data_IF_309387688013
#
_entry.id   IF_309387688013
#
_cell.length_a   1.000
_cell.length_b   1.000
_cell.length_c   1.000
_cell.angle_alpha   90.00
_cell.angle_beta   90.00
_cell.angle_gamma   90.00
#
_symmetry.space_group_name_H-M   'P 1'
#
loop_
_entity.id
_entity.type
_entity.pdbx_description
1 polymer ?
#
# COMPACT_ATOMS: atom_id res chain seq x y z
N UNK A 1 -5.06 -23.92 15.08
CA UNK A 1 -6.54 -22.92 15.28
C UNK A 1 -6.48 -22.56 13.67
N UNK A 2 -8.02 -22.94 13.27
CA UNK A 2 -8.55 -22.85 12.49
C UNK A 2 -8.98 -21.54 12.98
N UNK A 3 -8.73 -20.74 11.35
CA UNK A 3 -9.25 -19.16 11.27
C UNK A 3 -10.77 -19.69 10.48
N UNK A 4 -11.67 -18.94 11.50
CA UNK A 4 -13.13 -18.70 11.13
C UNK A 4 -13.36 -18.04 10.03
N UNK A 5 -13.82 -18.47 8.85
CA UNK A 5 -14.39 -17.64 7.60
C UNK A 5 -15.63 -17.05 8.02
N UNK A 6 -15.73 -16.16 8.66
CA UNK A 6 -16.75 -15.51 8.36
C UNK A 6 -17.82 -15.02 7.21
N UNK A 7 -19.24 -15.68 7.03
CA UNK A 7 -19.66 -15.56 5.61
C UNK A 7 -19.95 -14.46 5.40
N UNK A 8 -19.69 -13.81 4.28
CA UNK A 8 -20.56 -12.94 3.73
C UNK A 8 -22.15 -12.78 3.32
N UNK A 9 -22.99 -12.58 3.87
CA UNK A 9 -24.47 -12.31 3.83
C UNK A 9 -24.45 -11.31 2.17
N UNK A 10 -25.36 -11.48 1.51
CA UNK A 10 -25.44 -10.42 0.08
C UNK A 10 -26.43 -8.96 1.56
N UNK A 11 -25.93 -8.05 0.94
CA UNK A 11 -26.76 -6.95 1.16
C UNK A 11 -27.77 -6.51 0.10
N UNK A 12 -29.10 -6.53 0.22
CA UNK A 12 -30.04 -6.09 -0.34
C UNK A 12 -29.95 -4.62 -0.36
N UNK A 13 -30.12 -4.17 -2.03
CA UNK A 13 -30.45 -2.69 -2.32
C UNK A 13 -31.52 -2.19 -2.09
N UNK A 14 -31.48 -1.05 -1.18
CA UNK A 14 -33.04 -0.18 -0.68
C UNK A 14 -32.05 0.98 -1.89
N UNK A 15 -33.24 1.03 -2.68
CA UNK A 15 -33.70 1.80 -3.16
C UNK A 15 -34.71 3.33 -3.05
N UNK A 16 -33.63 4.04 -2.74
CA UNK A 16 -34.45 5.56 -2.69
C UNK A 16 -34.73 6.41 -3.45
N UNK A 17 -35.87 6.24 -3.94
CA UNK A 17 -36.62 7.50 -4.86
C UNK A 17 -36.67 8.86 -4.27
N UNK A 18 -35.69 9.78 -5.23
CA UNK A 18 -35.71 11.03 -5.04
C UNK A 18 -36.89 11.77 -5.67
N UNK A 19 -37.56 12.45 -4.67
CA UNK A 19 -38.72 13.68 -5.35
C UNK A 19 -38.34 14.39 -5.58
N UNK A 20 -38.14 14.84 -7.29
CA UNK A 20 -37.95 16.25 -7.27
C UNK A 20 -39.39 17.09 -6.49
N UNK A 21 -38.60 18.71 -5.92
CA UNK A 21 -39.36 19.90 -5.50
C UNK A 21 -38.81 20.78 -6.82
N UNK A 22 -39.42 21.04 -7.33
CA UNK A 22 -39.91 22.46 -8.19
C UNK A 22 -39.62 23.80 -7.48
N UNK A 23 -38.51 24.51 -8.00
CA UNK A 23 -38.31 26.21 -7.06
C UNK A 23 -38.64 26.94 -8.80
N UNK A 24 -39.77 27.68 -8.39
CA UNK A 24 -40.05 28.65 -9.00
C UNK A 24 -39.21 29.69 -9.09
N UNK A 25 -39.66 30.36 -10.47
CA UNK A 25 -38.49 31.27 -10.80
C UNK A 25 -38.64 32.86 -10.90
N UNK A 26 -37.58 33.75 -10.27
CA UNK A 26 -38.45 35.08 -9.43
C UNK A 26 -37.42 35.59 -10.50
N UNK A 27 -38.13 36.43 -11.68
CA UNK A 27 -37.42 37.84 -13.01
C UNK A 27 -37.12 38.87 -12.02
N UNK A 28 -35.85 39.43 -12.03
CA UNK A 28 -35.85 40.58 -11.39
C UNK A 28 -35.34 42.07 -13.09
N UNK A 29 -36.26 42.69 -12.75
CA UNK A 29 -36.61 43.88 -13.66
C UNK A 29 -35.47 44.75 -13.85
N UNK A 30 -35.05 45.17 -14.62
CA UNK A 30 -33.83 46.29 -15.01
C UNK A 30 -34.65 47.38 -14.16
N UNK A 31 -33.35 48.53 -13.54
CA UNK A 31 -33.56 49.58 -13.41
C UNK A 31 -32.30 50.54 -13.88
N UNK A 32 -32.60 51.04 -14.99
CA UNK A 32 -31.64 52.10 -15.81
C UNK A 32 -31.84 53.41 -15.19
N UNK A 33 -30.58 53.67 -14.20
CA UNK A 33 -30.06 55.05 -13.92
C UNK A 33 -29.38 55.84 -14.81
N UNK A 34 -29.60 56.48 -15.87
CA UNK A 34 -28.97 57.78 -16.47
C UNK A 34 -27.99 58.31 -15.09
N UNK A 35 -27.17 58.46 -14.79
CA UNK A 35 -26.25 59.26 -14.30
C UNK A 35 -25.07 59.97 -15.39
N UNK A 36 -24.59 61.14 -15.69
CA UNK A 36 -23.90 61.40 -16.37
C UNK A 36 -22.38 61.87 -15.85
N UNK A 37 -21.82 61.87 -17.40
CA UNK A 37 -20.30 61.91 -17.13
C UNK A 37 -20.11 63.34 -16.67
N UNK A 38 -18.76 63.64 -15.98
CA UNK A 38 -17.85 64.38 -15.64
C UNK A 38 -17.05 64.14 -14.75
N UNK A 39 -15.86 64.17 -14.77
CA UNK A 39 -14.62 63.83 -13.77
C UNK A 39 -14.36 63.21 -12.59
N UNK A 40 -13.66 61.89 -13.03
CA UNK A 40 -13.16 60.42 -12.12
C UNK A 40 -12.35 59.96 -13.19
N UNK A 41 -11.52 60.47 -13.76
CA UNK A 41 -10.01 59.96 -14.80
C UNK A 41 -8.71 59.94 -14.34
N UNK A 42 -8.60 60.95 -13.09
CA UNK A 42 -7.23 61.37 -12.84
C UNK A 42 -7.04 60.49 -10.90
N UNK A 43 -7.60 60.06 -10.52
CA UNK A 43 -7.23 59.31 -9.35
C UNK A 43 -7.12 58.20 -9.40
N UNK A 44 -7.55 57.31 -10.73
CA UNK A 44 -7.35 56.08 -10.46
C UNK A 44 -6.10 55.37 -10.95
N UNK A 45 -5.80 56.55 -11.96
CA UNK A 45 -4.34 56.51 -12.76
C UNK A 45 -3.07 56.66 -11.45
N UNK A 46 -3.12 56.83 -10.46
CA UNK A 46 -2.23 57.19 -9.59
C UNK A 46 -2.23 55.91 -8.46
N UNK A 47 -3.32 55.44 -8.50
CA UNK A 47 -3.28 54.10 -7.71
C UNK A 47 -2.85 52.56 -8.22
N UNK A 48 -2.56 52.69 -9.49
CA UNK A 48 -2.14 51.56 -10.36
C UNK A 48 -0.47 51.82 -10.75
N UNK A 49 -0.22 52.88 -9.99
CA UNK A 49 1.52 52.95 -9.92
C UNK A 49 2.75 52.12 -9.08
N UNK A 50 2.18 51.79 -8.23
CA UNK A 50 2.73 51.25 -7.03
C UNK A 50 1.99 49.61 -6.60
N UNK A 51 1.78 49.09 -7.85
CA UNK A 51 1.99 47.73 -7.92
C UNK A 51 3.16 47.32 -8.89
N UNK A 52 4.35 47.07 -8.07
CA UNK A 52 5.70 46.65 -8.57
C UNK A 52 5.34 45.21 -8.82
N UNK A 53 5.27 45.16 -10.24
CA UNK A 53 5.05 43.78 -11.39
C UNK A 53 6.16 43.31 -10.56
N UNK A 54 6.86 42.26 -10.30
CA UNK A 54 7.26 41.66 -10.11
C UNK A 54 8.27 41.01 -11.61
N UNK A 55 9.00 41.53 -11.57
CA UNK A 55 9.67 40.61 -13.19
C UNK A 55 9.90 39.57 -13.69
N UNK A 56 9.12 39.10 -14.81
CA UNK A 56 9.35 38.07 -15.46
C UNK A 56 9.95 36.50 -15.23
N UNK A 57 11.19 36.79 -15.53
CA UNK A 57 12.64 36.19 -14.62
C UNK A 57 12.63 36.19 -13.41
N UNK A 58 12.27 37.18 -12.37
CA UNK A 58 12.28 36.92 -11.13
C UNK A 58 10.82 35.74 -10.81
N UNK A 59 9.87 36.14 -10.88
CA UNK A 59 8.42 35.05 -11.26
C UNK A 59 8.87 33.74 -11.64
N UNK A 60 9.41 33.61 -12.45
CA UNK A 60 10.03 32.26 -13.40
C UNK A 60 10.72 31.47 -12.17
N UNK A 61 11.78 32.85 -11.22
CA UNK A 61 12.74 31.84 -10.30
C UNK A 61 11.87 31.93 -8.87
N UNK A 62 11.20 32.63 -8.68
CA UNK A 62 10.13 32.12 -7.05
C UNK A 62 8.87 31.27 -7.44
N UNK A 63 8.59 30.84 -8.90
CA UNK A 63 8.05 29.66 -9.34
C UNK A 63 8.85 28.33 -8.62
N UNK A 64 9.84 28.37 -9.29
CA UNK A 64 11.02 27.15 -9.37
C UNK A 64 11.24 27.14 -8.20
N UNK A 65 11.84 27.76 -7.32
CA UNK A 65 11.95 27.98 -6.09
C UNK A 65 10.88 27.17 -5.32
N UNK A 66 9.43 27.73 -5.54
CA UNK A 66 8.41 27.36 -4.28
C UNK A 66 8.74 25.91 -4.90
N UNK A 67 8.52 25.24 -6.12
CA UNK A 67 8.34 24.18 -6.64
C UNK A 67 9.08 23.40 -5.82
N UNK A 68 10.33 23.75 -5.51
CA UNK A 68 11.72 22.51 -5.08
C UNK A 68 11.61 22.92 -3.78
N UNK A 69 11.07 23.19 -3.22
CA UNK A 69 10.51 23.94 -1.83
C UNK A 69 9.60 22.61 -1.34
N UNK A 70 8.40 22.82 -1.81
CA UNK A 70 7.12 22.22 -1.73
C UNK A 70 6.50 20.87 -2.60
N UNK A 71 7.33 20.31 -3.73
CA UNK A 71 6.98 19.48 -4.55
C UNK A 71 5.67 19.48 -5.53
N UNK A 72 5.09 20.72 -5.37
CA UNK A 72 3.27 20.92 -5.41
C UNK A 72 3.43 21.11 -7.16
N UNK A 73 1.64 20.80 -7.29
CA UNK A 73 2.05 21.35 -9.53
C UNK A 73 2.52 22.57 -9.61
N UNK A 74 3.04 22.64 -10.64
CA UNK A 74 3.08 24.31 -11.18
C UNK A 74 2.12 25.21 -11.24
N UNK A 75 0.69 24.59 -11.07
CA UNK A 75 -0.59 25.26 -11.29
C UNK A 75 -0.76 25.82 -10.02
N UNK A 76 -0.70 25.21 -8.98
CA UNK A 76 -1.16 25.76 -7.53
C UNK A 76 -0.22 26.27 -6.81
N UNK A 77 1.18 26.30 -6.97
CA UNK A 77 2.39 27.29 -6.94
C UNK A 77 2.50 28.55 -7.51
N UNK A 78 1.89 28.54 -8.89
CA UNK A 78 1.70 29.86 -9.42
C UNK A 78 0.55 30.75 -9.12
N UNK A 79 -0.34 29.51 -8.42
CA UNK A 79 -1.90 30.29 -8.17
C UNK A 79 -1.61 30.58 -6.53
N UNK A 80 -0.93 30.32 -5.79
CA UNK A 80 -0.49 30.98 -4.41
C UNK A 80 0.41 31.86 -4.52
N UNK A 81 1.75 32.25 -5.33
CA UNK A 81 2.34 33.00 -5.41
C UNK A 81 1.36 33.97 -5.83
N UNK A 82 0.90 34.47 -7.38
CA UNK A 82 -0.23 35.15 -7.34
C UNK A 82 -1.20 35.68 -6.50
N UNK A 83 -1.52 34.75 -5.60
CA UNK A 83 -2.36 35.65 -4.37
C UNK A 83 -2.32 36.13 -3.22
N UNK A 84 -0.90 35.84 -3.46
CA UNK A 84 0.04 36.48 -1.93
C UNK A 84 1.20 37.13 -2.13
N UNK A 85 1.17 38.07 -3.65
CA UNK A 85 1.32 39.10 -4.48
C UNK A 85 3.27 38.46 -4.28
N UNK A 86 3.24 37.61 -4.59
CA UNK A 86 4.62 36.64 -4.98
C UNK A 86 5.91 36.44 -3.80
N UNK A 87 5.16 36.47 -2.47
CA UNK A 87 6.14 36.56 -1.14
C UNK A 87 5.90 34.74 -1.06
N UNK A 88 7.23 34.55 -1.06
CA UNK A 88 7.39 32.68 -1.21
C UNK A 88 6.86 32.56 -0.11
N UNK A 89 6.90 32.92 1.43
CA UNK A 89 6.99 32.02 2.35
C UNK A 89 5.23 32.20 2.95
N UNK A 90 4.11 33.39 2.25
CA UNK A 90 3.02 33.31 2.67
C UNK A 90 2.60 32.83 1.62
N UNK A 91 3.22 31.96 0.20
CA UNK A 91 2.64 31.59 -0.46
C UNK A 91 2.78 30.13 -0.14
N UNK A 92 3.97 29.82 0.80
CA UNK A 92 4.19 28.44 0.86
C UNK A 92 3.05 28.43 1.91
N UNK A 93 2.69 28.84 2.94
CA UNK A 93 1.74 28.40 3.94
C UNK A 93 -0.15 28.64 2.97
N UNK A 94 -0.03 29.23 2.05
CA UNK A 94 -1.78 29.50 1.29
C UNK A 94 -1.58 28.04 0.85
N UNK A 95 -0.27 27.67 -0.34
CA UNK A 95 -0.25 26.31 -0.92
C UNK A 95 -0.28 25.09 0.16
N UNK A 96 0.39 24.89 1.39
CA UNK A 96 0.02 24.05 2.46
C UNK A 96 -1.50 24.02 2.48
N UNK A 97 -2.61 24.78 2.74
CA UNK A 97 -3.57 25.20 3.35
C UNK A 97 -4.38 24.67 2.25
N UNK A 98 -4.48 25.22 1.15
CA UNK A 98 -5.29 24.60 0.10
C UNK A 98 -4.89 23.22 -0.43
N UNK A 99 -3.67 22.77 -0.24
CA UNK A 99 -3.65 21.21 -0.53
C UNK A 99 -3.74 20.53 0.47
N UNK A 100 -4.11 20.93 1.83
CA UNK A 100 -5.36 19.66 2.41
C UNK A 100 -6.48 20.33 2.01
N UNK A 101 -7.63 21.16 1.61
CA UNK A 101 -8.63 20.79 1.24
C UNK A 101 -9.05 20.21 -0.15
N UNK A 102 -7.96 20.27 -0.75
CA UNK A 102 -7.72 19.55 -2.34
C UNK A 102 -7.56 17.77 -2.07
N UNK A 103 -6.93 17.70 -1.23
CA UNK A 103 -6.68 16.51 -1.11
C UNK A 103 -7.70 15.86 0.05
N UNK A 104 -8.53 16.49 0.29
CA UNK A 104 -9.91 15.91 0.93
C UNK A 104 -11.05 15.40 0.09
N UNK A 105 -11.02 16.52 -0.73
CA UNK A 105 -11.94 15.91 -2.01
C UNK A 105 -11.42 15.13 -3.08
N UNK A 106 -10.60 14.76 -3.00
CA UNK A 106 -9.80 13.72 -3.98
C UNK A 106 -9.61 12.15 -2.93
N UNK A 107 -10.06 12.06 -1.64
CA UNK A 107 -9.93 11.12 -0.80
C UNK A 107 -10.92 9.89 -1.56
N UNK A 108 -12.21 10.37 -2.31
CA UNK A 108 -12.73 9.06 -2.53
C UNK A 108 -12.08 8.44 -4.00
N UNK A 109 -11.43 9.07 -4.56
CA UNK A 109 -10.43 8.37 -6.20
C UNK A 109 -9.93 7.24 -5.61
N UNK A 110 -9.72 6.37 -6.48
CA UNK A 110 -9.14 5.41 -6.26
C UNK A 110 -7.73 5.05 -6.21
N UNK A 111 -7.12 4.54 -5.37
CA UNK A 111 -5.70 4.36 -5.44
C UNK A 111 -5.23 2.86 -5.03
N UNK A 112 -4.80 2.28 -6.42
CA UNK A 112 -4.53 1.39 -6.29
C UNK A 112 -2.90 0.87 -7.23
N UNK A 113 -2.02 2.00 -7.29
CA UNK A 113 -0.65 2.33 -7.29
C UNK A 113 -0.35 2.19 -5.71
N UNK A 114 1.42 2.25 -5.84
CA UNK A 114 1.69 2.54 -4.70
C UNK A 114 3.34 2.04 -4.25
N UNK A 115 3.29 1.56 -2.97
CA UNK A 115 4.44 0.76 -2.77
C UNK A 115 4.33 0.48 -1.29
N UNK A 116 4.34 -1.15 -1.00
CA UNK A 116 5.01 -1.71 -0.29
C UNK A 116 5.95 -1.65 0.93
N UNK A 117 6.59 -1.11 2.12
CA UNK A 117 7.64 -1.06 2.71
C UNK A 117 7.84 -1.40 3.96
N UNK A 118 9.13 -2.02 4.35
CA UNK A 118 8.94 -2.65 5.37
C UNK A 118 10.21 -1.94 5.83
N UNK A 119 9.96 -2.31 7.39
CA UNK A 119 11.09 -2.81 8.34
C UNK A 119 11.19 -3.57 9.36
N UNK A 120 12.50 -4.14 9.53
CA UNK A 120 12.80 -5.54 10.44
C UNK A 120 13.77 -5.07 11.50
N UNK A 121 13.91 -6.03 12.60
CA UNK A 121 14.78 -6.89 12.96
C UNK A 121 14.76 -7.87 13.19
N UNK A 122 15.75 -8.60 13.84
CA UNK A 122 15.85 -10.28 13.95
C UNK A 122 14.96 -11.04 14.15
N UNK A 123 13.82 -10.24 15.29
CA UNK A 123 12.75 -11.12 15.66
C UNK A 123 10.93 -10.63 15.05
N UNK A 124 10.96 -9.84 14.20
CA UNK A 124 10.26 -8.87 13.73
C UNK A 124 10.38 -8.07 12.57
N UNK A 125 9.32 -8.45 12.28
CA UNK A 125 8.68 -7.56 10.72
C UNK A 125 7.93 -6.77 10.42
N UNK A 126 7.66 -5.79 10.20
CA UNK A 126 6.11 -4.94 9.94
C UNK A 126 6.40 -4.85 8.00
N UNK A 127 5.68 -4.38 7.78
CA UNK A 127 4.81 -3.94 5.61
C UNK A 127 3.93 -2.98 6.07
N UNK A 128 3.99 -2.63 5.68
CA UNK A 128 2.94 -1.02 5.25
C UNK A 128 2.59 -1.13 4.09
N UNK A 129 1.65 -1.00 3.32
CA UNK A 129 0.91 -0.75 1.83
C UNK A 129 0.29 0.67 2.27
N UNK A 130 1.36 1.69 1.08
CA UNK A 130 1.13 3.51 1.06
C UNK A 130 0.35 2.66 -0.61
N UNK A 131 -0.86 3.78 -0.57
CA UNK A 131 -1.38 3.35 -2.22
C UNK A 131 -1.28 4.96 -2.25
N UNK A 132 -1.10 5.31 -3.56
CA UNK A 132 -1.48 6.70 -4.54
C UNK A 132 -2.44 6.31 -6.07
N UNK A 133 -3.20 7.41 -6.40
CA UNK A 133 -3.51 7.12 -8.13
C UNK A 133 -2.31 6.63 -8.99
N UNK A 134 -1.27 6.98 -8.72
CA UNK A 134 -0.19 7.17 -10.22
C UNK A 134 1.10 5.93 -9.81
N UNK A 135 1.88 5.97 -10.69
CA UNK A 135 3.36 4.86 -10.05
C UNK A 135 4.06 6.03 -10.45
N UNK A 136 3.76 7.34 -11.01
CA UNK A 136 4.56 8.31 -10.56
C UNK A 136 4.53 9.16 -9.61
N UNK A 137 3.88 9.19 -8.96
CA UNK A 137 4.03 9.11 -7.26
C UNK A 137 4.33 8.23 -6.38
N UNK A 138 4.43 7.31 -6.98
CA UNK A 138 4.82 5.79 -5.74
C UNK A 138 6.32 5.97 -6.40
N UNK A 139 6.92 6.24 -7.28
CA UNK A 139 8.29 7.50 -7.66
C UNK A 139 9.14 8.39 -6.56
N UNK A 140 7.89 9.09 -6.12
CA UNK A 140 8.44 10.52 -5.57
C UNK A 140 8.58 9.97 -4.39
N UNK A 141 10.10 10.98 -3.48
CA UNK A 141 10.60 10.79 -2.73
C UNK A 141 10.00 11.25 -1.26
N UNK A 142 9.04 12.09 -1.17
CA UNK A 142 8.54 12.29 -0.37
C UNK A 142 7.58 11.33 0.26
N UNK A 143 6.79 10.60 -0.83
CA UNK A 143 6.43 9.72 -0.71
C UNK A 143 6.95 8.34 0.00
N UNK A 144 7.89 7.86 -0.44
CA UNK A 144 8.90 6.81 -0.50
C UNK A 144 9.20 7.17 1.25
N UNK A 145 9.71 7.93 1.16
CA UNK A 145 10.36 8.44 2.51
C UNK A 145 8.81 8.30 4.03
N UNK A 146 7.55 8.68 3.32
CA UNK A 146 6.88 8.51 4.39
C UNK A 146 6.10 6.67 4.73
N UNK A 147 6.60 6.21 3.38
CA UNK A 147 5.83 4.64 3.25
C UNK A 147 7.22 3.95 4.22
N UNK A 148 8.21 4.33 4.06
CA UNK A 148 9.64 4.17 4.89
C UNK A 148 9.25 3.93 6.22
N UNK A 149 8.44 5.72 6.92
CA UNK A 149 8.67 5.92 8.22
C UNK A 149 7.39 5.16 8.83
N UNK A 150 6.34 5.04 7.96
CA UNK A 150 5.26 4.43 8.57
C UNK A 150 5.76 2.88 8.97
N UNK A 151 6.28 2.15 8.09
CA UNK A 151 7.06 0.57 8.24
C UNK A 151 7.99 0.49 9.82
N UNK A 152 9.08 1.88 10.04
CA UNK A 152 9.61 2.21 10.94
C UNK A 152 8.50 1.96 12.23
N UNK A 153 7.68 3.23 12.26
CA UNK A 153 6.55 3.33 12.99
C UNK A 153 5.76 2.15 13.68
N UNK A 154 5.07 0.97 12.44
CA UNK A 154 4.75 -0.30 12.98
C UNK A 154 5.59 -0.98 13.37
N UNK A 155 6.99 -1.19 13.02
CA UNK A 155 7.94 -2.29 13.85
C UNK A 155 7.98 -1.80 14.93
N UNK A 156 7.64 -0.42 15.53
CA UNK A 156 8.25 0.27 16.68
C UNK A 156 6.70 0.03 17.43
N UNK A 157 5.75 0.25 17.72
CA UNK A 157 4.44 -0.07 17.62
C UNK A 157 4.32 -1.33 18.77
N UNK A 158 3.58 -0.69 19.82
CA UNK A 158 3.17 -2.04 20.69
C UNK A 158 2.95 -3.56 20.09
N UNK A 159 3.60 -4.92 20.64
CA UNK A 159 3.55 -5.66 20.51
C UNK A 159 2.31 -6.25 20.88
N UNK A 160 1.28 -6.42 19.46
CA UNK A 160 -0.22 -7.31 19.42
C UNK A 160 0.00 -8.42 20.63
N UNK A 161 0.89 -8.96 20.71
CA UNK A 161 1.20 -10.43 21.30
C UNK A 161 0.85 -12.07 20.45
N UNK A 162 0.36 -11.45 18.68
CA UNK A 162 0.35 -12.34 17.49
C UNK A 162 1.29 -12.49 17.24
N UNK A 163 1.68 -13.77 16.65
CA UNK A 163 2.85 -14.04 15.86
C UNK A 163 2.66 -13.66 13.78
N UNK A 164 1.43 -13.63 13.65
CA UNK A 164 0.92 -12.78 12.57
C UNK A 164 -0.16 -11.71 12.77
N UNK A 165 -0.01 -10.34 12.83
CA UNK A 165 -1.15 -9.04 13.13
C UNK A 165 -1.09 -8.75 12.06
N UNK A 166 -2.48 -9.02 11.27
CA UNK A 166 -2.50 -7.89 10.01
C UNK A 166 -3.55 -6.50 10.57
N UNK A 167 -2.88 -5.40 10.10
CA UNK A 167 -3.64 -4.55 10.91
C UNK A 167 -4.50 -3.62 9.60
N UNK A 168 -5.12 -2.68 9.70
CA UNK A 168 -5.81 -1.36 8.79
C UNK A 168 -5.04 -0.06 9.20
N UNK A 169 -5.88 1.08 8.41
CA UNK A 169 -5.09 2.34 9.07
C UNK A 169 -5.74 2.88 10.72
N UNK A 170 -6.77 2.29 10.89
CA UNK A 170 -7.06 2.73 12.70
C UNK A 170 -6.18 2.19 13.94
N UNK A 171 -5.32 1.37 12.95
CA UNK A 171 -3.82 0.87 14.05
C UNK A 171 -2.93 2.11 14.41
N UNK A 172 -2.65 2.88 12.96
CA UNK A 172 -1.30 3.59 13.02
C UNK A 172 -2.38 4.57 13.12
N UNK A 173 -3.48 5.38 12.06
CA UNK A 173 -3.36 6.74 12.10
C UNK A 173 -3.50 7.64 13.26
N UNK A 174 -3.54 7.00 13.98
CA UNK A 174 -3.69 8.60 15.57
C UNK A 174 -2.41 8.41 16.33
N UNK A 175 -1.19 7.65 15.85
CA UNK A 175 -0.07 7.64 16.41
C UNK A 175 0.71 8.70 15.72
N UNK A 176 1.15 9.28 16.72
CA UNK A 176 2.67 10.31 16.50
C UNK A 176 3.99 9.42 15.67
N UNK A 177 4.36 10.37 14.50
CA UNK A 177 5.52 10.13 14.07
C UNK A 177 6.39 11.61 13.75
N UNK A 178 7.18 11.04 13.97
CA UNK A 178 8.54 12.07 13.93
C UNK A 178 8.77 11.96 12.56
N UNK A 179 8.92 13.20 11.56
CA UNK A 179 9.44 13.12 10.03
C UNK A 179 11.08 13.97 10.32
N UNK A 180 11.98 14.04 9.47
CA UNK A 180 12.96 14.41 9.32
C UNK A 180 13.20 14.42 7.54
N UNK A 181 12.46 15.03 6.79
CA UNK A 181 12.70 14.79 5.76
C UNK A 181 12.56 16.35 5.24
N UNK A 182 13.57 17.08 4.27
CA UNK A 182 13.60 18.64 3.77
C UNK A 182 12.40 18.99 3.85
N UNK A 183 11.40 17.88 3.22
CA UNK A 183 9.85 19.01 2.68
C UNK A 183 8.72 18.28 3.93
N UNK A 184 9.16 17.36 4.68
CA UNK A 184 7.95 17.07 5.54
C UNK A 184 8.77 16.45 6.79
N UNK A 185 8.75 17.51 7.94
CA UNK A 185 9.57 17.66 9.10
C UNK A 185 8.30 17.71 9.89
N UNK A 186 8.62 17.44 11.63
CA UNK A 186 8.55 17.64 12.79
C UNK A 186 7.36 16.40 13.26
N UNK A 187 7.24 16.69 14.26
CA UNK A 187 6.07 15.54 15.09
C UNK A 187 4.96 15.66 14.71
N UNK A 188 3.77 14.66 14.26
CA UNK A 188 2.52 15.08 13.43
C UNK A 188 1.79 13.24 13.72
N UNK A 189 0.78 13.45 13.56
CA UNK A 189 -0.20 12.14 13.76
C UNK A 189 0.33 11.46 12.37
N UNK A 190 0.24 10.12 11.90
CA UNK A 190 0.29 9.57 10.58
C UNK A 190 -1.15 10.00 9.62
N UNK A 191 -2.22 9.83 10.14
CA UNK A 191 -3.41 10.75 9.35
C UNK A 191 -2.90 12.15 8.91
N UNK A 192 -2.29 13.32 9.59
CA UNK A 192 -1.92 14.20 8.86
C UNK A 192 -0.84 14.33 8.14
N UNK A 193 0.24 13.59 8.27
CA UNK A 193 1.35 12.88 7.25
C UNK A 193 0.99 12.66 6.57
N UNK A 194 0.05 11.46 6.38
CA UNK A 194 -0.48 11.20 4.80
C UNK A 194 -1.55 12.23 3.94
N UNK A 195 -2.09 12.93 4.62
CA UNK A 195 -2.60 14.67 4.65
C UNK A 195 -2.15 14.72 3.79
N UNK A 196 -0.81 15.54 4.47
CA UNK A 196 0.17 16.24 3.75
C UNK A 196 0.91 15.85 2.34
N UNK A 197 1.54 14.93 2.26
CA UNK A 197 2.13 14.63 1.39
C UNK A 197 0.82 14.28 0.28
N UNK A 198 -0.21 13.64 0.52
CA UNK A 198 -1.50 13.99 -1.00
C UNK A 198 -1.29 15.38 -1.32
N UNK A 199 -1.49 16.54 -0.19
CA UNK A 199 -1.56 17.59 -0.55
C UNK A 199 -0.48 18.11 -1.46
N UNK A 200 0.95 17.80 -1.19
CA UNK A 200 2.23 17.69 -2.08
C UNK A 200 2.01 17.41 -3.23
N UNK A 201 1.60 16.23 -3.46
CA UNK A 201 1.85 15.43 -4.73
C UNK A 201 0.69 15.78 -5.55
N UNK A 202 -0.44 15.89 -4.72
CA UNK A 202 -2.05 16.40 -6.14
C UNK A 202 -2.89 14.87 -6.13
N UNK A 203 -2.63 13.78 -5.54
CA UNK A 203 -3.41 12.31 -5.88
C UNK A 203 -3.74 12.28 -4.31
N UNK A 204 -4.89 11.05 -4.10
CA UNK A 204 -5.42 10.71 -3.17
C UNK A 204 -4.07 9.74 -2.74
N UNK A 205 -3.54 9.65 -1.16
CA UNK A 205 -2.57 8.89 -0.95
C UNK A 205 -3.21 8.23 0.93
N UNK A 206 -3.22 7.03 0.65
CA UNK A 206 -3.83 6.59 1.28
C UNK A 206 -2.69 5.37 2.25
N UNK A 207 -2.87 5.48 3.30
CA UNK A 207 -2.31 3.89 4.19
C UNK A 207 -3.53 3.41 4.56
N UNK A 208 -2.96 1.87 3.48
CA UNK A 208 -4.17 1.06 3.43
C UNK A 208 -4.59 -0.58 4.44
N UNK A 209 -3.27 -0.71 4.75
CA UNK A 209 -3.08 -2.03 5.49
C UNK A 209 -1.59 -2.42 5.52
N UNK A 210 -1.15 -2.98 6.22
CA UNK A 210 -0.35 -4.06 7.03
C UNK A 210 -0.49 -5.15 7.58
N UNK A 211 0.97 -5.53 7.80
CA UNK A 211 0.70 -6.47 8.98
C UNK A 211 2.15 -6.52 9.64
N UNK A 212 2.38 -7.24 10.91
CA UNK A 212 3.44 -7.28 11.69
C UNK A 212 3.49 -9.09 12.33
N UNK A 213 4.70 -9.25 11.54
CA UNK A 213 5.32 -10.49 11.42
C UNK A 213 6.36 -10.92 12.92
N UNK A 214 6.04 -12.05 13.58
CA UNK A 214 6.45 -11.92 14.92
C UNK A 214 7.56 -13.65 14.73
N UNK A 215 8.91 -13.67 15.15
CA UNK A 215 8.85 -15.30 15.62
C UNK A 215 8.81 -15.40 17.65
N UNK A 216 9.48 -16.95 17.11
CA UNK A 216 9.67 -17.37 18.47
C UNK A 216 11.26 -16.88 18.92
N UNK A 217 11.52 -16.87 20.15
CA UNK A 217 12.74 -16.94 20.97
C UNK A 217 13.85 -17.65 20.02
N UNK A 218 13.56 -19.03 19.07
CA UNK A 218 14.40 -19.27 18.63
C UNK A 218 14.28 -20.19 17.13
N UNK A 219 13.54 -18.62 16.43
CA UNK A 219 13.45 -18.65 15.10
C UNK A 219 13.86 -17.07 14.45
N UNK A 220 13.63 -16.85 13.47
CA UNK A 220 14.36 -16.09 12.40
C UNK A 220 13.23 -15.57 12.02
N UNK A 221 12.47 -14.11 11.47
CA UNK A 221 11.72 -14.18 10.03
C UNK A 221 12.63 -13.26 8.89
N UNK A 222 12.62 -13.61 8.03
CA UNK A 222 13.08 -13.63 7.19
C UNK A 222 12.07 -12.87 5.63
N UNK A 223 12.57 -11.89 5.35
CA UNK A 223 12.06 -11.29 3.69
C UNK A 223 12.13 -10.63 2.43
N UNK A 224 11.61 -10.88 1.65
CA UNK A 224 12.39 -10.55 -0.07
C UNK A 224 11.03 -9.37 -0.62
N UNK A 225 11.84 -8.33 -1.30
CA UNK A 225 10.89 -7.19 -1.96
C UNK A 225 11.07 -8.06 -3.24
N UNK A 226 10.27 -6.92 -3.94
CA UNK A 226 10.81 -7.50 -5.22
C UNK A 226 10.27 -6.22 -6.08
N UNK A 227 10.80 -5.60 -7.33
CA UNK A 227 10.21 -4.47 -7.65
C UNK A 227 11.34 -3.40 -6.68
N UNK A 228 12.02 -3.48 -6.53
CA UNK A 228 12.64 -2.08 -5.47
C UNK A 228 13.21 -0.64 -6.08
N UNK A 229 12.33 0.33 -5.74
CA UNK A 229 12.97 1.13 -6.33
C UNK A 229 14.61 1.95 -4.87
N UNK A 230 13.98 1.34 -4.31
CA UNK A 230 15.29 1.20 -2.82
C UNK A 230 14.90 0.19 -1.95
N UNK A 231 16.17 -0.01 -1.15
CA UNK A 231 15.95 -0.88 -0.11
C UNK A 231 14.71 -0.67 0.95
N UNK A 232 13.80 -1.94 1.09
CA UNK A 232 12.98 -1.74 2.36
C UNK A 232 11.75 -1.25 1.68
N UNK A 233 12.06 -0.80 0.28
CA UNK A 233 10.68 -0.58 -0.63
C UNK A 233 10.58 -1.40 -1.94
N UNK A 234 9.30 -1.73 -2.44
CA UNK A 234 9.16 -2.42 -3.39
C UNK A 234 7.45 -2.54 -3.40
N UNK A 235 7.27 -3.42 -4.62
CA UNK A 235 5.70 -3.34 -4.71
C UNK A 235 5.17 -5.09 -4.41
N UNK A 236 6.04 -5.82 -4.09
CA UNK A 236 5.49 -7.48 -3.57
C UNK A 236 6.61 -7.17 -2.81
N UNK A 237 5.88 -8.25 -1.41
CA UNK A 237 6.66 -8.56 0.09
C UNK A 237 6.63 -10.21 -0.34
N UNK A 238 7.36 -10.89 0.25
CA UNK A 238 7.32 -11.96 1.34
C UNK A 238 7.77 -12.03 2.07
N UNK A 239 7.22 -12.67 2.87
CA UNK A 239 7.81 -13.15 4.27
C UNK A 239 7.75 -14.12 4.76
N UNK A 240 8.43 -14.99 5.54
CA UNK A 240 8.31 -16.08 6.45
C UNK A 240 9.09 -16.20 8.15
N UNK A 241 8.56 -16.91 8.86
CA UNK A 241 9.15 -17.12 9.86
C UNK A 241 10.30 -18.86 9.79
N UNK A 242 11.46 -18.67 9.99
CA UNK A 242 12.29 -20.24 10.25
C UNK A 242 12.49 -20.46 11.58
N UNK A 243 11.84 -21.80 12.24
CA UNK A 243 12.03 -22.12 14.00
C UNK A 243 12.99 -23.23 13.85
N UNK A 244 13.71 -22.83 14.84
CA UNK A 244 14.26 -24.51 15.25
C UNK A 244 14.18 -24.95 16.29
N UNK A 245 14.05 -26.31 16.73
CA UNK A 245 14.14 -26.96 17.87
C UNK A 245 14.73 -26.40 19.06
N UNK A 246 16.03 -26.16 18.45
CA UNK A 246 17.21 -26.05 19.43
C UNK A 246 17.50 -24.67 19.75
N UNK A 247 18.04 -24.48 20.89
CA UNK A 247 17.99 -23.25 21.09
C UNK A 247 19.19 -22.59 20.58
N UNK A 248 20.29 -23.69 20.21
CA UNK A 248 21.48 -23.33 19.91
C UNK A 248 21.42 -23.14 18.45
N UNK A 249 20.81 -23.50 17.24
CA UNK A 249 20.65 -23.72 16.25
C UNK A 249 21.55 -22.12 15.53
N UNK A 250 22.37 -22.36 14.38
CA UNK A 250 22.45 -21.35 14.18
C UNK A 250 21.92 -20.55 13.19
N UNK A 251 21.51 -19.21 13.33
CA UNK A 251 20.77 -18.41 13.14
C UNK A 251 21.24 -18.24 11.76
N UNK A 252 21.98 -17.83 11.28
CA UNK A 252 22.76 -17.36 9.61
C UNK A 252 22.26 -18.44 8.85
N UNK A 253 22.11 -19.30 8.86
CA UNK A 253 21.63 -20.68 7.83
C UNK A 253 20.49 -20.63 7.78
N UNK A 254 19.75 -20.17 8.73
CA UNK A 254 18.18 -19.81 8.70
C UNK A 254 17.43 -18.88 7.83
N UNK A 255 18.26 -17.56 8.32
CA UNK A 255 18.03 -16.09 7.49
C UNK A 255 18.39 -16.55 6.07
N UNK A 256 19.71 -17.13 5.76
CA UNK A 256 19.99 -17.58 4.19
C UNK A 256 19.23 -18.56 3.24
N UNK A 257 18.53 -19.38 3.88
CA UNK A 257 17.82 -20.34 3.65
C UNK A 257 15.92 -19.81 3.81
N UNK A 258 15.80 -18.39 4.69
CA UNK A 258 14.59 -17.79 4.88
C UNK A 258 14.75 -17.00 3.94
N UNK A 259 15.25 -16.29 3.54
CA UNK A 259 15.65 -15.36 2.23
C UNK A 259 15.43 -15.83 1.28
N UNK A 260 15.54 -16.92 0.56
CA UNK A 260 15.32 -17.44 -0.76
C UNK A 260 14.09 -18.39 -0.58
N UNK A 261 13.23 -18.82 0.58
CA UNK A 261 12.50 -18.79 0.23
C UNK A 261 11.35 -17.89 0.61
N UNK A 262 11.38 -16.73 0.90
CA UNK A 262 10.80 -15.22 1.08
C UNK A 262 10.23 -14.76 -0.21
N UNK A 263 11.50 -14.71 -1.13
CA UNK A 263 11.49 -14.95 -2.38
C UNK A 263 10.77 -16.05 -3.68
N UNK A 264 10.67 -16.90 -2.61
CA UNK A 264 10.26 -18.35 -3.45
C UNK A 264 8.56 -18.01 -3.32
N UNK A 265 8.01 -17.82 -2.03
CA UNK A 265 6.53 -17.08 -1.92
C UNK A 265 6.14 -16.09 -2.59
N UNK A 266 6.95 -14.74 -3.25
CA UNK A 266 6.64 -13.87 -4.15
C UNK A 266 6.29 -14.50 -5.00
N UNK A 267 7.45 -15.39 -5.97
CA UNK A 267 7.29 -15.71 -7.31
C UNK A 267 6.19 -16.95 -7.61
N UNK A 268 5.58 -17.77 -6.54
CA UNK A 268 4.77 -19.09 -6.61
C UNK A 268 3.14 -18.42 -6.12
N UNK A 269 3.72 -17.75 -5.15
CA UNK A 269 2.31 -17.63 -4.84
C UNK A 269 1.01 -18.46 -3.72
N UNK A 270 2.08 -19.47 -3.10
CA UNK A 270 1.23 -20.25 -2.19
C UNK A 270 0.40 -19.44 -1.39
N UNK A 271 -1.09 -20.45 -1.19
CA UNK A 271 -1.88 -19.99 -0.12
C UNK A 271 -2.61 -20.66 1.00
N UNK A 272 -1.05 -22.12 1.30
CA UNK A 272 -1.58 -22.85 2.09
C UNK A 272 -0.27 -23.36 3.11
N UNK A 273 -0.08 -23.08 4.03
CA UNK A 273 1.67 -23.71 4.30
C UNK A 273 1.84 -25.31 4.25
N UNK A 274 0.85 -26.23 4.85
CA UNK A 274 0.95 -27.34 4.46
C UNK A 274 -0.68 -28.04 3.96
N UNK A 275 -0.46 -29.57 3.69
CA UNK A 275 -1.79 -29.93 3.14
C UNK A 275 -2.81 -30.34 3.65
N UNK A 276 -2.42 -30.10 4.99
CA UNK A 276 -3.62 -30.38 6.34
C UNK A 276 -4.28 -28.88 6.92
N UNK A 277 -3.93 -28.07 6.16
CA UNK A 277 -4.13 -26.42 6.74
C UNK A 277 -5.26 -26.26 5.14
N UNK A 278 -4.80 -26.99 3.93
CA UNK A 278 -6.36 -27.16 3.04
C UNK A 278 -7.73 -27.71 3.89
N UNK A 279 -8.67 -26.62 3.68
CA UNK A 279 -10.01 -27.10 4.00
C UNK A 279 -10.78 -28.50 3.21
N UNK A 280 -10.91 -29.40 3.74
CA UNK A 280 -11.70 -30.91 3.49
C UNK A 280 -12.55 -29.85 2.40
N UNK A 281 -13.56 -29.06 2.45
CA UNK A 281 -14.09 -28.45 1.06
C UNK A 281 -13.63 -28.22 0.03
N UNK A 282 -12.52 -27.38 0.34
CA UNK A 282 -11.79 -26.68 -0.66
C UNK A 282 -11.21 -28.07 -1.59
N UNK A 283 -10.92 -29.39 -1.19
CA UNK A 283 -10.32 -30.47 -1.45
C UNK A 283 -11.30 -31.06 -2.30
N UNK A 284 -12.64 -31.11 -1.78
CA UNK A 284 -13.33 -32.03 -2.58
C UNK A 284 -13.98 -30.65 -3.59
N UNK A 285 -14.17 -29.47 -3.22
CA UNK A 285 -14.95 -28.88 -4.37
C UNK A 285 -13.58 -29.19 -5.62
N UNK A 286 -12.60 -28.99 -5.74
CA UNK A 286 -11.37 -29.07 -6.61
C UNK A 286 -11.47 -30.61 -7.28
N UNK A 287 -11.68 -31.41 -5.99
CA UNK A 287 -11.97 -33.22 -6.66
C UNK A 287 -13.01 -33.60 -7.39
N UNK A 288 -14.33 -32.51 -7.09
CA UNK A 288 -15.82 -32.71 -8.05
C UNK A 288 -15.21 -32.01 -9.32
N UNK A 289 -14.84 -30.93 -9.58
CA UNK A 289 -14.48 -29.97 -10.63
C UNK A 289 -13.37 -31.37 -11.97
N UNK A 290 -12.32 -31.60 -10.62
CA UNK A 290 -11.41 -32.79 -11.75
C UNK A 290 -12.02 -33.70 -12.40
N UNK A 291 -13.03 -34.57 -11.36
CA UNK A 291 -13.82 -35.30 -11.82
C UNK A 291 -15.01 -34.90 -12.97
N UNK A 292 -15.77 -34.19 -12.86
CA UNK A 292 -16.37 -33.68 -14.13
C UNK A 292 -15.45 -33.80 -15.20
N UNK A 293 -14.27 -32.96 -15.38
CA UNK A 293 -13.42 -32.76 -16.44
C UNK A 293 -12.81 -34.55 -17.49
N UNK A 294 -12.59 -34.90 -15.87
CA UNK A 294 -12.13 -36.20 -16.43
C UNK A 294 -13.12 -37.09 -17.15
N UNK A 295 -14.62 -37.29 -16.87
CA UNK A 295 -15.69 -37.90 -17.34
C UNK A 295 -15.72 -37.77 -18.33
N UNK A 296 -15.25 -36.23 -19.47
CA UNK A 296 -15.20 -36.03 -20.30
C UNK A 296 -14.46 -36.29 -21.68
N UNK A 297 -13.44 -37.29 -20.82
CA UNK A 297 -12.10 -38.25 -21.60
C UNK A 297 -12.59 -39.64 -22.25
N UNK A 298 -13.48 -39.77 -21.41
CA UNK A 298 -14.12 -41.43 -22.23
C UNK A 298 -13.21 -42.55 -21.86
N UNK A 299 -12.61 -42.06 -20.65
CA UNK A 299 -11.92 -43.60 -20.10
C UNK A 299 -12.48 -44.01 -18.94
N UNK A 300 -12.05 -45.23 -18.61
CA UNK A 300 -12.61 -46.55 -17.62
C UNK A 300 -12.22 -45.49 -16.02
N UNK A 301 -13.15 -46.06 -15.48
CA UNK A 301 -13.57 -45.23 -14.04
C UNK A 301 -12.22 -45.16 -13.27
N UNK A 302 -11.30 -46.43 -13.18
CA UNK A 302 -10.30 -46.66 -12.68
C UNK A 302 -8.89 -45.50 -13.00
N UNK A 303 -9.27 -45.72 -14.36
CA UNK A 303 -7.98 -44.31 -14.89
C UNK A 303 -8.47 -42.98 -15.15
N UNK A 304 -10.03 -42.46 -14.88
CA UNK A 304 -10.52 -41.36 -13.99
C UNK A 304 -9.66 -40.99 -12.77
N UNK A 305 -9.99 -42.11 -11.55
CA UNK A 305 -9.83 -41.90 -10.49
C UNK A 305 -8.09 -41.52 -10.64
N UNK A 306 -7.02 -42.00 -10.93
CA UNK A 306 -5.68 -41.97 -11.00
C UNK A 306 -6.08 -40.35 -11.90
N UNK A 307 -6.41 -40.06 -12.98
CA UNK A 307 -6.22 -38.61 -13.31
C UNK A 307 -6.75 -38.10 -12.08
N UNK A 308 -7.84 -37.63 -11.55
CA UNK A 308 -7.86 -36.80 -10.69
C UNK A 308 -7.69 -36.71 -9.82
N UNK A 309 -6.35 -38.14 -9.05
CA UNK A 309 -5.64 -37.93 -8.18
C UNK A 309 -4.13 -37.45 -8.53
N UNK A 310 -3.75 -37.73 -9.41
CA UNK A 310 -2.15 -36.83 -10.24
C UNK A 310 -2.45 -35.83 -10.04
N UNK A 311 -3.95 -34.94 -10.45
CA UNK A 311 -4.64 -33.55 -10.92
C UNK A 311 -4.36 -32.90 -9.64
N UNK A 312 -5.13 -33.68 -8.73
CA UNK A 312 -4.84 -32.78 -7.12
C UNK A 312 -4.05 -33.05 -6.37
N UNK A 313 -3.17 -33.65 -6.89
CA UNK A 313 -1.15 -33.73 -6.45
C UNK A 313 -0.56 -32.27 -7.15
N UNK A 314 -0.86 -32.30 -8.58
CA UNK A 314 -0.94 -30.80 -8.79
C UNK A 314 -0.98 -29.83 -8.88
N UNK A 315 -2.29 -29.83 -7.72
CA UNK A 315 -3.01 -28.47 -7.21
C UNK A 315 -2.69 -28.61 -5.78
N UNK A 316 -1.85 -29.07 -5.14
CA UNK A 316 -1.37 -29.05 -4.26
C UNK A 316 0.03 -28.54 -4.16
N UNK A 317 0.77 -29.00 -5.44
CA UNK A 317 1.94 -28.60 -5.79
C UNK A 317 2.16 -27.03 -6.20
N UNK A 318 0.94 -26.62 -6.74
CA UNK A 318 1.00 -25.27 -6.88
C UNK A 318 0.06 -24.11 -5.84
N UNK A 319 -0.90 -24.77 -4.14
CA UNK A 319 -1.08 -23.69 -3.43
C UNK A 319 -0.55 -24.26 -2.55
N UNK A 320 0.40 -25.20 -2.11
CA UNK A 320 0.84 -25.35 -1.01
C UNK A 320 2.32 -25.19 -0.47
N UNK A 321 2.73 -24.16 -0.27
CA UNK A 321 3.98 -24.13 0.03
C UNK A 321 4.95 -25.45 -0.01
N UNK A 322 4.45 -26.20 1.54
CA UNK A 322 5.67 -27.62 1.64
C UNK A 322 5.81 -28.56 0.41
N UNK A 323 4.37 -28.27 -0.40
CA UNK A 323 4.36 -29.36 -2.09
C UNK A 323 4.89 -28.29 -3.08
N UNK A 324 5.11 -27.21 -3.38
CA UNK A 324 5.87 -26.37 -4.24
C UNK A 324 7.40 -26.94 -4.57
N UNK A 325 7.40 -27.10 -5.86
CA UNK A 325 9.10 -27.10 -6.56
C UNK A 325 9.71 -25.43 -5.99
N UNK A 326 10.75 -25.75 -5.72
CA UNK A 326 11.71 -24.67 -4.80
C UNK A 326 12.13 -23.63 -6.58
N UNK A 327 11.56 -22.73 -6.31
CA UNK A 327 11.77 -21.86 -7.74
C UNK A 327 13.35 -21.38 -8.17
N UNK A 328 14.40 -21.84 -7.02
CA UNK A 328 15.88 -21.69 -7.41
C UNK A 328 16.56 -23.26 -7.90
N UNK A 329 15.61 -24.17 -7.38
CA UNK A 329 16.48 -25.38 -7.89
C UNK A 329 15.32 -26.06 -8.08
N UNK A 330 14.06 -26.83 -9.67
CA UNK A 330 13.15 -27.35 -9.37
C UNK A 330 13.45 -28.41 -8.91
N UNK A 331 14.12 -29.34 -9.31
CA UNK A 331 14.55 -30.65 -8.71
C UNK A 331 14.36 -30.71 -7.22
N UNK A 332 14.06 -30.27 -6.45
CA UNK A 332 13.64 -30.12 -5.33
C UNK A 332 12.51 -29.54 -5.18
N UNK A 333 11.13 -29.63 -3.49
CA UNK A 333 10.48 -29.19 -3.07
C UNK A 333 10.63 -28.15 -1.97
N UNK A 334 10.01 -27.13 -1.58
CA UNK A 334 10.53 -26.59 -0.14
C UNK A 334 10.60 -27.30 0.91
N UNK A 335 9.83 -28.41 1.03
CA UNK A 335 9.71 -29.64 2.15
C UNK A 335 11.26 -30.07 2.49
N UNK A 336 11.95 -30.81 1.82
CA UNK A 336 13.59 -31.07 1.09
C UNK A 336 13.89 -30.42 1.70
N UNK A 337 14.27 -28.57 1.15
CA UNK A 337 14.92 -27.83 1.42
C UNK A 337 15.14 -27.90 2.92
N UNK A 338 14.15 -27.44 3.54
CA UNK A 338 13.97 -27.43 5.03
C UNK A 338 14.59 -28.86 6.05
N UNK A 339 14.70 -29.70 5.07
CA UNK A 339 14.96 -30.91 5.62
C UNK A 339 16.74 -31.15 5.73
N UNK A 340 17.15 -30.63 4.88
CA UNK A 340 18.33 -30.15 4.69
C UNK A 340 19.15 -29.15 5.29
N UNK A 341 18.35 -27.98 5.51
CA UNK A 341 18.80 -26.94 6.32
C UNK A 341 18.44 -27.58 7.71
N UNK A 342 17.81 -28.54 8.17
CA UNK A 342 17.57 -29.25 9.61
C UNK A 342 18.93 -29.63 10.10
N UNK A 343 19.55 -30.63 8.86
CA UNK A 343 20.32 -31.34 8.76
C UNK A 343 21.64 -30.77 8.72
N UNK A 344 21.70 -28.96 8.03
CA UNK A 344 23.01 -28.65 8.21
C UNK A 344 23.08 -27.83 9.51
N UNK A 345 22.23 -27.18 10.17
CA UNK A 345 22.15 -26.87 11.51
C UNK A 345 21.80 -27.99 12.51
N UNK A 346 21.59 -29.33 12.38
CA UNK A 346 21.65 -30.49 13.39
C UNK A 346 20.66 -29.82 14.05
N UNK A 347 19.58 -29.55 13.88
CA UNK A 347 17.96 -29.78 14.49
C UNK A 347 16.95 -29.22 13.80
N UNK A 348 15.83 -30.13 13.99
CA UNK A 348 14.44 -29.75 12.66
C UNK A 348 14.23 -28.35 13.10
N UNK A 349 13.95 -27.81 11.59
CA UNK A 349 14.01 -26.42 11.35
C UNK A 349 12.41 -26.71 10.77
N UNK A 350 11.23 -25.90 11.48
CA UNK A 350 9.60 -25.55 10.82
C UNK A 350 9.80 -24.29 10.45
N UNK A 351 8.51 -23.91 9.47
CA UNK A 351 7.79 -23.05 9.14
C UNK A 351 7.04 -22.58 10.20
N UNK A 352 7.06 -21.18 11.05
CA UNK A 352 6.03 -20.98 11.56
C UNK A 352 4.94 -20.14 11.12
N UNK A 353 5.20 -19.08 9.97
CA UNK A 353 4.32 -18.66 9.70
C UNK A 353 4.90 -17.69 8.08
N UNK A 354 3.93 -17.81 7.26
CA UNK A 354 4.31 -16.80 6.10
C UNK A 354 3.79 -15.83 5.64
N UNK A 355 3.79 -14.79 4.75
CA UNK A 355 2.41 -13.80 4.31
C UNK A 355 2.89 -13.52 2.91
N UNK A 356 2.60 -13.39 1.98
CA UNK A 356 2.31 -12.78 0.70
C UNK A 356 2.02 -11.13 0.57
N UNK A 357 2.36 -9.97 0.25
CA UNK A 357 1.56 -8.67 -0.02
C UNK A 357 2.36 -8.39 -1.77
N UNK A 358 0.97 -7.98 -2.04
CA UNK A 358 0.99 -7.28 -3.44
C UNK A 358 0.20 -5.58 -3.48
N UNK A 359 0.83 -4.74 -3.95
CA UNK A 359 0.19 -3.09 -3.94
C UNK A 359 -0.91 -3.27 -4.61
N UNK A 360 -1.66 -2.60 -3.93
CA UNK A 360 -3.10 -2.35 -4.74
C UNK A 360 -4.06 -3.95 -4.83
N UNK A 361 -3.69 -5.10 -4.32
CA UNK A 361 -4.45 -6.42 -4.53
C UNK A 361 -5.66 -6.29 -3.72
N UNK A 362 -6.91 -6.51 -4.69
CA UNK A 362 -8.56 -6.73 -4.15
C UNK A 362 -8.38 -5.33 -3.97
N UNK A 363 -8.08 -4.30 -4.97
CA UNK A 363 -8.38 -2.87 -5.56
C UNK A 363 -8.77 -2.70 -6.88
N UNK A 364 -10.49 -2.70 -7.11
CA UNK A 364 -11.11 -2.71 -8.14
C UNK A 364 -10.19 -1.47 -8.96
N UNK A 365 -9.74 -1.65 -9.73
CA UNK A 365 -9.57 -0.80 -10.82
C UNK A 365 -10.66 -0.15 -11.72
N UNK A 366 -10.80 1.06 -11.61
CA UNK A 366 -12.03 1.88 -12.25
C UNK A 366 -11.42 1.85 -13.48
#
# INVERSE_FOLDING_TARGET
MAWSQSARKPMIGLLFRAQQHSARGYSYSAFQAHLSSSNVDQSATLLRRFSSEVPASEQMNLIKQLRERTSAPIKDVKASLVSCNWDIDVAQKDLRKRGVVLAAKKSSRTAAEGLLAIAQDEKRAAVVELNCETDFVARNDVFQYLASSLAKLALSARDPGELVFPFGPDYLENLNVNLDHPKLSGETTVQSAVTEVAAMVGENVKFRRGFIMSTTAHGVVCSYMHTCPQPGLGRLAGLITLEAEDSNAPLDALQRVGKSIAMHIVATKPLFLSKELVSASAVENERDILRTQAESSGKSQMAMEKMVEGRLRKYFEEVVLLEQKYVVNDSTNIKSVLNDLSKEVGSKVTVGNFARMEVGEGVSKA
#
